data_IF_077117785244
#
_entry.id   IF_077117785244
#
_cell.length_a   1.000
_cell.length_b   1.000
_cell.length_c   1.000
_cell.angle_alpha   90.00
_cell.angle_beta   90.00
_cell.angle_gamma   90.00
#
_symmetry.space_group_name_H-M   'P 1'
#
loop_
_entity.id
_entity.type
_entity.pdbx_description
1 polymer ?
#
# COMPACT_ATOMS: atom_id res chain seq x y z
N UNK A 1 -19.63 -38.57 -15.93
CA UNK A 1 -20.06 -37.79 -14.54
C UNK A 1 -19.02 -36.81 -14.58
N UNK A 2 -19.16 -35.93 -14.88
CA UNK A 2 -18.52 -34.52 -14.79
C UNK A 2 -18.89 -33.53 -14.15
N UNK A 3 -18.60 -33.58 -12.62
CA UNK A 3 -19.30 -32.52 -11.78
C UNK A 3 -17.89 -31.79 -11.77
N UNK A 4 -17.60 -31.17 -12.68
CA UNK A 4 -16.84 -29.61 -12.60
C UNK A 4 -17.61 -28.40 -12.49
N UNK A 5 -17.95 -28.22 -10.97
CA UNK A 5 -18.43 -26.76 -10.93
C UNK A 5 -18.37 -25.77 -11.90
N UNK A 6 -19.26 -24.97 -12.58
CA UNK A 6 -18.42 -24.17 -13.28
C UNK A 6 -17.85 -23.09 -12.66
N UNK A 7 -16.36 -22.74 -13.14
CA UNK A 7 -16.11 -21.41 -12.76
C UNK A 7 -16.65 -20.67 -12.41
N UNK A 8 -16.66 -20.04 -11.32
CA UNK A 8 -17.42 -19.14 -11.11
C UNK A 8 -16.76 -18.03 -11.54
N UNK A 9 -17.69 -17.73 -12.37
CA UNK A 9 -17.75 -16.89 -14.11
C UNK A 9 -17.44 -15.10 -13.37
N UNK A 10 -17.86 -15.11 -12.32
CA UNK A 10 -17.97 -13.59 -11.73
C UNK A 10 -16.70 -13.07 -10.79
N UNK A 11 -15.89 -13.46 -10.54
CA UNK A 11 -14.67 -13.62 -9.52
C UNK A 11 -14.13 -12.89 -10.74
N UNK A 12 -13.61 -13.40 -11.60
CA UNK A 12 -12.88 -12.60 -12.96
C UNK A 12 -13.71 -10.97 -13.14
N UNK A 13 -14.87 -11.53 -13.41
CA UNK A 13 -15.79 -10.49 -13.81
C UNK A 13 -15.59 -9.07 -12.60
N UNK A 14 -15.57 -9.35 -11.35
CA UNK A 14 -15.83 -8.63 -10.38
C UNK A 14 -14.80 -7.55 -10.33
N UNK A 15 -13.34 -8.40 -10.04
CA UNK A 15 -11.95 -8.19 -10.40
C UNK A 15 -11.41 -7.03 -11.19
N UNK A 16 -12.25 -7.26 -13.02
CA UNK A 16 -12.18 -6.91 -14.01
C UNK A 16 -12.90 -5.47 -13.72
N UNK A 17 -14.13 -5.62 -13.37
CA UNK A 17 -14.81 -4.59 -13.27
C UNK A 17 -14.24 -3.57 -12.25
N UNK A 18 -13.38 -4.04 -11.59
CA UNK A 18 -13.11 -3.21 -10.28
C UNK A 18 -11.30 -2.57 -10.98
N UNK A 19 -10.69 -3.33 -11.79
CA UNK A 19 -10.10 -2.57 -12.25
C UNK A 19 -10.22 -1.69 -13.56
N UNK A 20 -10.99 -1.85 -14.38
CA UNK A 20 -12.25 -1.14 -15.12
C UNK A 20 -12.90 0.09 -14.49
N UNK A 21 -13.53 0.03 -13.38
CA UNK A 21 -13.66 1.02 -12.11
C UNK A 21 -12.91 2.09 -11.85
N UNK A 22 -11.44 1.97 -11.43
CA UNK A 22 -10.24 2.33 -10.78
C UNK A 22 -9.68 3.01 -11.80
N UNK A 23 -9.41 2.80 -12.93
CA UNK A 23 -8.56 3.40 -14.35
C UNK A 23 -9.34 4.28 -15.00
N UNK A 24 -11.35 4.39 -14.69
CA UNK A 24 -11.73 5.58 -15.25
C UNK A 24 -12.30 6.14 -14.02
N UNK A 25 -11.90 6.03 -13.10
CA UNK A 25 -11.87 6.87 -11.41
C UNK A 25 -10.51 7.96 -11.80
N UNK A 26 -9.09 6.96 -12.19
CA UNK A 26 -8.10 7.68 -11.99
C UNK A 26 -7.94 8.80 -13.62
N UNK A 27 -8.64 8.43 -14.66
CA UNK A 27 -8.70 9.17 -16.31
C UNK A 27 -9.30 10.66 -15.81
N UNK A 28 -10.76 10.98 -14.65
CA UNK A 28 -11.41 11.70 -14.49
C UNK A 28 -11.18 12.79 -13.16
N UNK A 29 -10.48 11.85 -12.33
CA UNK A 29 -10.04 13.06 -10.70
C UNK A 29 -8.28 12.65 -10.89
N UNK A 30 -7.71 13.33 -10.81
CA UNK A 30 -6.37 13.00 -10.55
C UNK A 30 -6.34 12.64 -8.67
N UNK A 31 -5.33 11.11 -8.42
CA UNK A 31 -5.51 10.39 -7.25
C UNK A 31 -3.91 11.03 -6.70
N UNK A 32 -3.73 11.31 -5.74
CA UNK A 32 -3.17 11.80 -4.44
C UNK A 32 -2.72 10.14 -3.58
N UNK A 33 -1.65 10.15 -3.26
CA UNK A 33 -1.48 9.66 -2.07
C UNK A 33 -2.43 9.98 -1.04
N UNK A 34 -2.72 9.06 -0.18
CA UNK A 34 -3.38 9.12 1.13
C UNK A 34 -2.07 9.96 2.36
N UNK A 35 -2.61 11.11 3.13
CA UNK A 35 -1.59 11.44 3.70
C UNK A 35 -1.54 10.53 5.24
N UNK A 36 0.00 10.93 5.21
CA UNK A 36 0.53 9.81 6.52
C UNK A 36 -0.25 10.09 7.77
N UNK A 37 -0.49 11.09 8.53
CA UNK A 37 -1.60 10.86 9.70
C UNK A 37 -2.82 10.77 9.38
N UNK A 38 -3.55 10.27 8.19
CA UNK A 38 -4.75 9.82 8.28
C UNK A 38 -4.46 8.28 7.71
N UNK A 39 -3.50 7.72 7.28
CA UNK A 39 -3.24 6.83 7.21
C UNK A 39 -3.03 5.79 8.56
N UNK A 40 -2.19 6.83 9.25
CA UNK A 40 -2.03 6.03 10.93
C UNK A 40 -3.18 6.21 12.24
N UNK A 41 -4.09 6.80 11.43
CA UNK A 41 -5.85 7.00 12.00
C UNK A 41 -6.48 6.03 11.78
N UNK A 42 -6.41 5.88 10.41
CA UNK A 42 -6.89 4.60 10.13
C UNK A 42 -6.41 3.36 10.61
N UNK A 43 -5.51 3.20 10.50
CA UNK A 43 -4.53 1.78 11.53
C UNK A 43 -5.04 1.62 12.78
N UNK A 44 -4.96 2.79 13.58
CA UNK A 44 -5.56 2.82 14.99
C UNK A 44 -6.59 2.68 15.15
N UNK A 45 -7.67 3.14 14.29
CA UNK A 45 -8.95 2.49 13.94
C UNK A 45 -8.66 0.61 13.63
N UNK A 46 -8.60 0.52 12.59
CA UNK A 46 -8.35 -1.13 12.39
C UNK A 46 -7.77 -1.90 13.99
N UNK A 47 -6.95 -1.29 14.60
CA UNK A 47 -6.71 -1.88 16.04
C UNK A 47 -7.64 -1.66 17.23
N UNK A 48 -8.82 -1.14 16.93
CA UNK A 48 -9.54 -0.69 18.19
C UNK A 48 -11.09 -2.03 17.34
N UNK A 49 -11.10 -1.95 16.68
CA UNK A 49 -12.03 -2.56 15.53
C UNK A 49 -11.97 -2.97 14.66
N UNK A 50 -11.45 -4.56 14.05
CA UNK A 50 -10.88 -4.69 12.77
C UNK A 50 -12.30 -4.23 11.72
N UNK A 51 -13.52 -4.87 12.41
CA UNK A 51 -14.87 -5.47 11.42
C UNK A 51 -15.39 -3.79 11.20
N UNK A 52 -14.71 -3.04 11.14
CA UNK A 52 -14.56 -1.44 10.77
C UNK A 52 -14.30 -1.23 9.29
N UNK A 53 -12.87 -2.27 8.76
CA UNK A 53 -12.05 -2.28 7.62
C UNK A 53 -13.26 -2.76 6.98
N UNK A 54 -13.96 -3.46 6.66
CA UNK A 54 -14.80 -4.11 5.97
C UNK A 54 -16.35 -3.42 5.73
N UNK A 55 -16.99 -2.96 6.31
CA UNK A 55 -17.57 -2.53 6.68
C UNK A 55 -17.38 -0.70 5.96
N UNK A 56 -16.14 -0.15 6.04
CA UNK A 56 -15.78 0.75 5.28
C UNK A 56 -15.11 0.73 3.53
N UNK A 57 -14.83 -0.54 3.58
CA UNK A 57 -14.49 -1.06 2.38
C UNK A 57 -15.94 -1.60 1.22
N UNK A 58 -16.68 -1.74 2.03
CA UNK A 58 -18.43 -1.94 1.51
C UNK A 58 -19.16 -0.52 1.60
N UNK A 59 -18.63 0.40 2.42
CA UNK A 59 -19.36 1.70 1.98
C UNK A 59 -18.35 2.06 0.77
N UNK A 60 -17.10 1.84 0.86
CA UNK A 60 -16.38 2.96 -0.12
C UNK A 60 -16.77 2.33 -1.64
N UNK A 61 -16.84 1.25 -1.95
CA UNK A 61 -16.99 0.49 -3.06
C UNK A 61 -18.45 0.81 -3.91
N UNK A 62 -19.13 1.40 -2.57
CA UNK A 62 -20.51 1.62 -3.39
C UNK A 62 -20.54 3.37 -3.85
N UNK A 63 -19.45 4.27 -3.05
CA UNK A 63 -19.01 5.39 -3.51
C UNK A 63 -18.35 5.74 -4.38
N UNK A 64 -17.45 4.21 -4.73
CA UNK A 64 -16.38 4.73 -6.14
C UNK A 64 -17.49 4.57 -7.36
N UNK A 65 -18.12 3.57 -7.06
CA UNK A 65 -19.38 3.05 -8.27
C UNK A 65 -20.16 4.03 -8.55
N UNK A 66 -20.69 4.68 -7.69
CA UNK A 66 -21.08 6.43 -7.99
C UNK A 66 -19.95 6.97 -8.48
N UNK A 67 -19.46 7.58 -8.10
CA UNK A 67 -18.19 8.53 -8.36
C UNK A 67 -18.27 7.94 -10.19
N UNK A 68 -17.80 6.51 -10.29
CA UNK A 68 -17.47 6.25 -11.97
C UNK A 68 -18.47 7.25 -12.64
N UNK A 69 -19.54 7.44 -12.52
CA UNK A 69 -20.68 7.83 -13.04
C UNK A 69 -20.97 9.11 -12.90
N UNK A 70 -20.63 10.09 -12.32
CA UNK A 70 -21.25 11.27 -11.69
C UNK A 70 -19.59 12.05 -11.31
N UNK A 71 -18.27 11.29 -11.70
CA UNK A 71 -17.51 12.30 -11.52
C UNK A 71 -16.84 13.47 -10.64
N UNK A 72 -16.24 13.95 -10.08
CA UNK A 72 -16.36 14.93 -9.18
C UNK A 72 -15.07 16.00 -9.07
N UNK A 73 -14.72 16.45 -8.12
CA UNK A 73 -13.50 17.52 -8.32
C UNK A 73 -12.61 16.70 -7.13
N UNK A 74 -11.02 16.91 -7.51
CA UNK A 74 -10.07 16.17 -6.51
C UNK A 74 -9.90 17.07 -5.33
N UNK A 75 -10.79 18.06 -4.96
CA UNK A 75 -10.45 18.43 -3.81
C UNK A 75 -11.74 18.56 -3.29
N UNK A 76 -12.70 17.92 -3.29
CA UNK A 76 -14.20 17.64 -3.15
C UNK A 76 -13.89 16.96 -1.18
N UNK A 77 -14.64 17.03 -0.24
CA UNK A 77 -14.68 16.59 0.52
C UNK A 77 -15.39 15.18 0.29
N UNK A 78 -14.67 13.84 0.70
CA UNK A 78 -15.90 12.59 0.48
C UNK A 78 -17.38 12.75 1.77
N UNK A 79 -17.59 13.58 2.94
CA UNK A 79 -18.39 14.04 3.38
C UNK A 79 -19.50 14.83 2.66
N UNK A 80 -19.03 15.75 1.73
CA UNK A 80 -19.37 16.53 1.28
C UNK A 80 -20.25 16.19 -0.12
N UNK A 81 -19.35 15.48 -1.01
CA UNK A 81 -19.37 14.54 -1.85
C UNK A 81 -20.91 13.56 -1.73
N UNK A 82 -20.62 12.72 -0.97
CA UNK A 82 -21.77 11.67 -0.25
C UNK A 82 -23.28 12.33 0.21
N UNK A 83 -22.78 13.55 0.55
CA UNK A 83 -24.32 14.49 1.31
C UNK A 83 -24.84 15.14 -0.07
N UNK A 84 -24.44 15.37 -0.93
CA UNK A 84 -24.48 15.75 -2.25
C UNK A 84 -25.69 14.29 -3.12
N UNK A 85 -25.23 13.22 -2.58
CA UNK A 85 -25.84 11.93 -3.20
C UNK A 85 -26.71 11.84 -1.98
N UNK A 86 -27.24 12.21 -1.28
CA UNK A 86 -27.82 11.61 0.35
C UNK A 86 -29.54 10.77 -0.15
N UNK A 87 -29.66 11.51 -1.22
CA UNK A 87 -31.28 11.12 -1.72
C UNK A 87 -31.26 9.86 -2.92
N UNK A 88 -30.05 9.36 -3.48
CA UNK A 88 -29.85 8.40 -4.26
C UNK A 88 -29.43 7.18 -3.73
N UNK A 89 -28.87 7.33 -2.57
CA UNK A 89 -27.80 6.48 -1.76
C UNK A 89 -28.94 5.74 -0.68
N UNK A 90 -28.95 4.32 -0.95
CA UNK A 90 -29.94 3.28 -0.33
C UNK A 90 -29.99 3.89 1.42
N UNK A 91 -28.51 3.81 1.73
CA UNK A 91 -27.88 4.28 3.16
C UNK A 91 -27.16 5.21 2.94
N UNK A 92 -27.34 6.04 4.57
CA UNK A 92 -26.00 7.38 4.89
C UNK A 92 -25.02 6.91 4.58
N UNK A 93 -24.33 7.23 4.44
CA UNK A 93 -22.74 6.91 4.50
C UNK A 93 -22.12 6.72 5.66
N UNK A 94 -21.41 6.08 7.07
CA UNK A 94 -21.45 6.09 8.17
C UNK A 94 -20.15 6.94 8.32
N UNK A 95 -20.34 8.34 9.10
CA UNK A 95 -19.37 9.31 9.31
C UNK A 95 -18.27 8.67 10.02
N UNK A 96 -18.74 7.95 10.54
CA UNK A 96 -17.97 7.41 11.73
C UNK A 96 -16.93 6.78 11.57
N UNK A 97 -16.57 5.93 10.61
CA UNK A 97 -15.64 5.17 9.80
C UNK A 97 -14.88 6.19 9.23
N UNK A 98 -14.85 7.48 8.93
CA UNK A 98 -14.01 8.68 8.82
C UNK A 98 -12.73 8.43 9.82
N UNK A 99 -11.84 8.79 9.59
CA UNK A 99 -10.60 9.40 10.48
C UNK A 99 -11.19 11.18 10.81
N UNK A 100 -10.75 11.80 11.76
CA UNK A 100 -11.05 12.86 12.53
C UNK A 100 -10.11 13.95 11.93
N UNK A 101 -10.17 15.52 11.62
CA UNK A 101 -11.53 15.74 10.82
C UNK A 101 -12.41 14.98 9.98
N UNK A 102 -13.52 14.63 9.91
CA UNK A 102 -14.57 13.74 8.70
C UNK A 102 -14.20 14.48 7.33
N UNK A 103 -14.32 15.19 7.32
CA UNK A 103 -13.76 16.37 5.96
C UNK A 103 -12.05 16.12 5.42
N UNK A 104 -11.31 15.24 5.83
CA UNK A 104 -9.73 15.37 5.53
C UNK A 104 -9.84 14.36 4.27
N UNK A 105 -11.00 13.11 4.25
CA UNK A 105 -10.59 12.57 3.24
C UNK A 105 -11.28 13.04 1.72
N UNK A 106 -10.72 13.62 0.98
CA UNK A 106 -10.73 14.06 -0.57
C UNK A 106 -10.67 13.13 -1.40
N UNK A 107 -11.28 13.39 -2.63
CA UNK A 107 -12.11 12.61 -3.72
C UNK A 107 -10.45 11.84 -4.57
N UNK A 108 -9.77 13.00 -4.17
CA UNK A 108 -8.25 12.65 -5.23
C UNK A 108 -8.00 11.55 -4.15
N UNK A 109 -8.29 11.50 -2.62
CA UNK A 109 -7.49 9.93 -2.27
C UNK A 109 -7.98 8.67 -2.04
N UNK A 110 -9.12 8.80 -3.13
CA UNK A 110 -10.38 7.44 -2.72
C UNK A 110 -9.74 6.08 -3.46
N UNK A 111 -8.69 6.36 -4.50
CA UNK A 111 -8.17 5.13 -5.09
C UNK A 111 -7.07 4.66 -3.61
N UNK A 112 -6.01 5.50 -3.21
CA UNK A 112 -5.57 5.22 -2.27
C UNK A 112 -5.71 4.59 -1.06
N UNK A 113 -6.67 5.30 -0.32
CA UNK A 113 -7.91 4.88 0.88
C UNK A 113 -8.05 3.38 0.30
N UNK A 114 -8.99 3.02 -0.93
CA UNK A 114 -9.76 1.91 -1.05
C UNK A 114 -8.86 0.57 -0.90
N UNK A 115 -7.53 1.22 -1.23
CA UNK A 115 -6.26 -0.13 -1.87
C UNK A 115 -5.83 -0.08 -0.29
N UNK A 116 -5.52 0.86 0.80
CA UNK A 116 -5.18 1.07 1.80
C UNK A 116 -6.34 -0.11 2.98
N UNK A 117 -8.05 -0.02 2.53
CA UNK A 117 -8.55 -1.13 3.22
C UNK A 117 -8.44 -2.27 2.97
N UNK A 118 -8.40 -2.69 1.30
CA UNK A 118 -7.81 -3.93 0.97
C UNK A 118 -6.52 -4.54 1.36
N UNK A 119 -5.86 -3.77 1.85
CA UNK A 119 -4.40 -4.08 2.16
C UNK A 119 -4.72 -4.81 3.99
N UNK A 120 -5.53 -3.84 4.43
CA UNK A 120 -5.41 -4.04 5.89
C UNK A 120 -7.03 -5.01 6.33
N UNK A 121 -7.70 -5.72 5.03
CA UNK A 121 -8.08 -6.77 5.47
C UNK A 121 -7.89 -7.80 5.17
N UNK A 122 -6.82 -7.61 3.93
CA UNK A 122 -5.91 -9.32 4.04
C UNK A 122 -5.61 -9.77 4.83
N UNK A 123 -5.31 -8.95 6.32
CA UNK A 123 -4.63 -9.60 7.11
C UNK A 123 -5.89 -10.63 8.05
N UNK A 124 -7.04 -10.21 7.90
CA UNK A 124 -7.99 -11.37 8.29
C UNK A 124 -8.20 -12.71 7.35
N UNK A 125 -8.19 -11.85 6.10
CA UNK A 125 -8.33 -13.29 5.26
C UNK A 125 -7.08 -13.83 5.17
N UNK A 126 -5.82 -14.10 5.25
CA UNK A 126 -4.85 -14.97 5.16
C UNK A 126 -4.69 -15.12 6.48
N UNK A 127 -5.33 -15.74 7.97
CA UNK A 127 -5.39 -16.13 8.53
C UNK A 127 -6.64 -16.94 8.47
N UNK A 128 -7.44 -16.82 8.22
CA UNK A 128 -8.87 -17.60 7.57
C UNK A 128 -8.08 -18.64 6.50
N UNK A 129 -7.65 -18.57 5.69
CA UNK A 129 -7.14 -19.49 4.80
C UNK A 129 -7.00 -21.19 4.96
N UNK A 130 -7.87 -21.58 4.37
CA UNK A 130 -7.52 -23.07 4.89
C UNK A 130 -5.94 -24.13 4.11
N UNK A 131 -5.87 -25.30 4.50
CA UNK A 131 -4.50 -25.56 4.43
C UNK A 131 -4.23 -25.78 3.29
N UNK A 132 -5.15 -26.08 1.77
CA UNK A 132 -5.00 -26.11 0.79
C UNK A 132 -3.71 -24.72 0.32
N UNK A 133 -3.41 -23.40 0.92
CA UNK A 133 -3.40 -21.92 0.91
C UNK A 133 -1.59 -22.03 1.37
N UNK A 134 -1.36 -23.51 2.23
CA UNK A 134 -0.24 -23.15 3.63
C UNK A 134 0.85 -24.25 3.09
N UNK A 135 1.03 -24.93 1.37
CA UNK A 135 1.97 -25.30 1.28
C UNK A 135 3.43 -24.83 1.45
N UNK A 136 4.15 -25.17 1.94
CA UNK A 136 5.60 -24.50 2.38
C UNK A 136 6.49 -25.13 1.12
N UNK A 137 7.04 -22.71 1.55
CA UNK A 137 7.90 -22.89 0.38
C UNK A 137 9.27 -23.41 0.52
N UNK A 138 9.95 -24.07 -0.95
CA UNK A 138 11.42 -24.87 -0.84
C UNK A 138 12.57 -23.44 -0.25
N UNK A 139 13.70 -24.14 0.78
CA UNK A 139 14.08 -23.19 1.57
C UNK A 139 14.97 -22.54 0.49
N UNK A 140 15.32 -23.33 -0.92
CA UNK A 140 16.17 -22.33 -1.56
C UNK A 140 15.29 -21.08 -2.05
N UNK A 141 14.11 -21.20 -1.95
CA UNK A 141 13.54 -20.34 -2.82
C UNK A 141 13.00 -19.16 -1.36
N UNK A 142 12.67 -19.83 -0.13
CA UNK A 142 12.58 -18.80 0.85
C UNK A 142 13.92 -17.65 1.06
N UNK A 143 15.49 -18.56 1.12
CA UNK A 143 16.66 -17.86 0.51
C UNK A 143 16.70 -16.46 -0.18
N UNK A 144 16.27 -16.53 -1.04
CA UNK A 144 16.27 -16.56 -2.47
C UNK A 144 15.56 -14.95 -2.59
N UNK A 145 14.48 -15.18 -1.84
CA UNK A 145 13.42 -13.74 -2.07
C UNK A 145 13.81 -13.02 -0.56
N UNK A 146 14.30 -13.73 0.26
CA UNK A 146 15.35 -12.99 1.62
C UNK A 146 16.22 -12.07 1.38
N UNK A 147 16.94 -13.16 0.60
CA UNK A 147 18.28 -12.31 0.15
C UNK A 147 17.79 -10.81 -0.95
N UNK A 148 16.77 -11.35 -1.59
CA UNK A 148 16.44 -9.87 -2.76
C UNK A 148 15.91 -9.06 -1.62
N UNK A 149 14.80 -9.59 -0.87
CA UNK A 149 14.00 -8.45 -0.47
C UNK A 149 14.83 -7.45 0.46
N UNK A 150 16.19 -8.41 1.54
CA UNK A 150 17.35 -7.38 2.43
C UNK A 150 17.65 -6.50 1.65
N UNK A 151 18.28 -6.53 0.54
CA UNK A 151 18.89 -5.34 0.51
C UNK A 151 17.97 -4.18 -0.54
N UNK A 152 16.30 -4.67 -0.71
CA UNK A 152 15.57 -3.54 -0.98
C UNK A 152 14.54 -3.77 -0.14
N UNK A 153 14.69 -2.49 1.07
CA UNK A 153 13.44 -2.40 2.14
C UNK A 153 12.48 -2.02 1.12
N UNK A 154 12.24 -0.56 0.49
CA UNK A 154 10.88 -0.33 -0.60
C UNK A 154 10.27 -1.52 -1.25
N UNK A 155 11.22 -2.74 -1.74
CA UNK A 155 10.53 -3.50 -2.35
C UNK A 155 9.91 -4.83 -1.65
N UNK A 156 10.35 -4.81 -0.47
CA UNK A 156 9.46 -5.72 0.33
C UNK A 156 8.28 -5.00 0.91
N UNK A 157 7.98 -3.65 0.68
CA UNK A 157 6.75 -2.79 1.65
C UNK A 157 5.86 -3.05 0.02
N UNK A 158 6.42 -3.03 -1.20
CA UNK A 158 5.71 -3.44 -2.42
C UNK A 158 4.92 -4.06 -2.45
N UNK A 159 6.43 -5.47 -2.70
CA UNK A 159 5.78 -6.66 -2.67
C UNK A 159 5.03 -7.32 -1.90
N UNK A 160 5.37 -6.54 0.13
CA UNK A 160 3.57 -6.91 0.82
C UNK A 160 2.10 -6.63 0.47
N UNK A 161 2.25 -5.21 -0.31
CA UNK A 161 0.74 -4.31 -0.33
C UNK A 161 0.80 -5.14 -1.65
N UNK A 162 1.32 -5.74 -2.77
CA UNK A 162 0.81 -6.48 -4.26
C UNK A 162 0.23 -7.98 -3.60
N UNK A 163 0.96 -8.92 -2.52
CA UNK A 163 0.43 -9.64 -2.19
C UNK A 163 -0.29 -9.61 -1.57
N UNK A 164 -0.96 -8.56 -0.07
CA UNK A 164 -2.09 -8.03 0.06
C UNK A 164 -3.44 -8.41 -0.37
N UNK A 165 -3.24 -7.08 -1.45
CA UNK A 165 -3.86 -7.20 -2.75
C UNK A 165 -4.68 -7.89 -3.34
N UNK A 166 -3.55 -8.93 -3.95
CA UNK A 166 -4.38 -10.33 -4.56
C UNK A 166 -4.94 -11.41 -3.42
N UNK A 167 -4.14 -10.91 -2.02
CA UNK A 167 -4.79 -11.80 -1.26
C UNK A 167 -6.92 -11.49 -1.12
N UNK A 168 -6.99 -10.11 -0.90
CA UNK A 168 -8.43 -9.38 -0.80
C UNK A 168 -8.95 -9.85 -2.06
N UNK A 169 -8.85 -9.73 -3.19
CA UNK A 169 -9.49 -9.34 -4.76
C UNK A 169 -9.43 -10.89 -5.15
N UNK A 170 -8.36 -11.53 -5.01
CA UNK A 170 -8.76 -12.78 -5.49
C UNK A 170 -9.16 -14.39 -4.76
N UNK A 171 -8.41 -14.15 -3.34
CA UNK A 171 -8.72 -15.25 -2.38
C UNK A 171 -9.95 -15.05 -1.34
N UNK A 172 -10.64 -13.90 -1.40
CA UNK A 172 -11.74 -13.72 -0.70
C UNK A 172 -13.19 -14.14 -1.83
N UNK A 173 -13.11 -14.52 -3.24
CA UNK A 173 -14.00 -14.47 -3.63
C UNK A 173 -13.88 -16.77 -3.90
N UNK A 174 -12.57 -17.50 -2.99
CA UNK A 174 -11.74 -18.63 -3.10
C UNK A 174 -12.14 -18.80 -4.63
N UNK A 175 -12.21 -18.25 -5.87
CA UNK A 175 -11.99 -18.39 -7.02
C UNK A 175 -10.72 -18.99 -7.80
N UNK A 176 -10.01 -19.74 -7.26
CA UNK A 176 -8.21 -18.92 -8.09
C UNK A 176 -7.76 -20.60 -8.39
N UNK A 177 -7.14 -20.80 -9.32
CA UNK A 177 -6.21 -22.11 -9.42
C UNK A 177 -5.28 -22.01 -8.83
N UNK A 178 -5.30 -22.97 -7.53
CA UNK A 178 -3.74 -22.87 -6.49
C UNK A 178 -2.61 -23.62 -6.88
N UNK A 179 -2.71 -24.16 -8.01
CA UNK A 179 -1.66 -24.72 -8.27
C UNK A 179 -1.08 -24.21 -9.74
N UNK A 180 -1.72 -22.79 -10.06
CA UNK A 180 -1.00 -21.81 -11.21
C UNK A 180 -0.05 -20.93 -10.44
N UNK A 181 0.91 -20.42 -10.90
CA UNK A 181 2.51 -20.00 -10.63
C UNK A 181 1.67 -18.42 -9.74
N UNK A 182 2.03 -17.90 -8.81
CA UNK A 182 1.61 -16.32 -7.80
C UNK A 182 1.99 -15.30 -8.98
N UNK A 183 3.09 -15.39 -9.66
CA UNK A 183 3.38 -14.11 -10.70
C UNK A 183 2.43 -13.98 -11.88
N UNK A 184 1.71 -14.98 -12.40
CA UNK A 184 0.99 -14.48 -13.46
C UNK A 184 -0.08 -13.97 -12.98
N UNK A 185 -0.86 -13.80 -11.74
CA UNK A 185 -2.01 -13.31 -10.99
C UNK A 185 -1.27 -11.39 -10.81
N UNK A 186 0.20 -11.66 -10.22
CA UNK A 186 0.55 -10.07 -9.83
C UNK A 186 1.80 -9.93 -10.98
N UNK A 187 1.59 -10.02 -12.20
CA UNK A 187 2.07 -9.34 -13.49
C UNK A 187 0.67 -7.93 -13.93
N UNK A 188 -0.32 -8.31 -13.35
CA UNK A 188 -1.74 -7.26 -13.56
C UNK A 188 -1.04 -5.96 -12.60
N UNK A 189 -1.08 -4.89 -13.50
CA UNK A 189 -0.12 -3.27 -12.64
C UNK A 189 -1.16 -2.55 -11.95
N UNK A 190 -2.41 -3.18 -11.59
CA UNK A 190 -2.95 -2.65 -10.33
C UNK A 190 -3.17 -3.24 -9.06
N UNK A 191 -1.58 -4.53 -8.62
CA UNK A 191 -1.98 -4.79 -7.97
C UNK A 191 -0.33 -4.21 -7.05
N UNK A 192 0.56 -3.35 -7.83
CA UNK A 192 1.18 -2.59 -7.30
C UNK A 192 1.34 -0.87 -7.44
N UNK A 193 1.26 -0.43 -6.40
CA UNK A 193 1.29 1.08 -6.27
C UNK A 193 1.45 1.79 -7.01
N UNK A 194 3.20 1.19 -7.54
CA UNK A 194 4.05 1.74 -8.47
C UNK A 194 3.86 1.80 -9.83
N UNK A 195 3.09 0.71 -10.22
CA UNK A 195 2.68 0.84 -11.79
C UNK A 195 3.97 -0.17 -11.96
N UNK A 196 3.57 -0.47 -13.31
CA UNK A 196 4.41 -1.44 -14.16
C UNK A 196 5.53 -0.66 -15.40
N UNK A 197 6.28 -0.90 -15.97
CA UNK A 197 6.99 0.01 -17.22
C UNK A 197 7.07 -1.04 -18.23
N UNK A 198 6.52 -2.15 -18.04
CA UNK A 198 6.31 -3.50 -19.00
C UNK A 198 6.24 -4.80 -18.20
N UNK A 199 5.69 -6.12 -19.01
CA UNK A 199 5.47 -6.93 -18.35
C UNK A 199 6.19 -7.72 -17.55
N UNK A 200 5.26 -7.89 -15.90
CA UNK A 200 5.78 -8.27 -15.02
C UNK A 200 7.46 -7.64 -14.43
N UNK A 201 7.72 -6.10 -15.24
CA UNK A 201 8.68 -5.63 -15.03
C UNK A 201 8.33 -4.25 -13.78
N UNK A 202 8.47 -4.19 -12.42
CA UNK A 202 7.76 -2.99 -11.52
C UNK A 202 9.01 -1.96 -11.96
N UNK A 203 8.69 -0.52 -11.73
CA UNK A 203 9.33 0.61 -11.46
C UNK A 203 8.03 1.42 -10.50
N UNK A 204 9.84 1.99 -9.55
CA UNK A 204 8.98 3.28 -8.66
C UNK A 204 10.52 4.15 -7.97
N UNK A 205 10.40 5.07 -8.81
CA UNK A 205 11.14 5.99 -8.72
C UNK A 205 12.37 5.29 -9.22
N UNK A 206 13.79 5.19 -8.43
CA UNK A 206 14.67 4.58 -8.98
C UNK A 206 14.94 3.22 -8.55
N UNK A 207 13.70 2.35 -8.82
CA UNK A 207 14.06 0.85 -8.42
C UNK A 207 13.27 0.43 -9.46
N UNK A 208 13.64 -0.56 -9.82
CA UNK A 208 13.43 -1.44 -11.04
C UNK A 208 13.55 -2.92 -10.93
N UNK A 209 12.66 -3.53 -11.41
CA UNK A 209 12.64 -5.17 -10.45
C UNK A 209 11.85 -6.01 -11.32
N UNK A 210 12.56 -6.97 -11.91
CA UNK A 210 11.87 -7.97 -12.50
C UNK A 210 11.42 -8.97 -11.44
N UNK A 211 9.81 -9.19 -11.99
CA UNK A 211 9.08 -9.88 -10.48
C UNK A 211 9.51 -10.95 -10.18
N UNK A 212 9.94 -11.91 -11.63
CA UNK A 212 10.42 -13.19 -11.79
C UNK A 212 11.55 -13.61 -10.53
N UNK A 213 12.42 -12.51 -9.88
CA UNK A 213 13.46 -12.96 -9.53
C UNK A 213 12.70 -12.25 -7.97
N UNK A 214 11.58 -12.16 -7.29
CA UNK A 214 10.39 -12.27 -6.64
C UNK A 214 9.59 -12.89 -6.27
N UNK A 215 9.22 -13.46 -7.54
CA UNK A 215 7.98 -14.79 -7.45
C UNK A 215 8.89 -15.70 -8.62
N UNK A 216 9.81 -16.64 -7.69
CA UNK A 216 9.97 -17.94 -8.43
C UNK A 216 9.25 -18.73 -9.66
N UNK A 217 9.59 -19.39 -10.09
CA UNK A 217 8.69 -20.15 -10.93
C UNK A 217 7.88 -21.39 -10.03
N UNK A 218 8.48 -22.13 -8.81
CA UNK A 218 8.03 -22.71 -8.01
C UNK A 218 7.37 -22.15 -7.28
N UNK A 219 7.16 -20.80 -7.19
CA UNK A 219 5.84 -20.22 -5.98
C UNK A 219 4.50 -20.42 -6.94
N UNK A 220 3.55 -21.11 -6.42
CA UNK A 220 1.95 -20.93 -6.55
C UNK A 220 1.44 -20.27 -5.57
N UNK A 221 0.23 -20.16 -6.00
CA UNK A 221 -1.29 -19.53 -5.20
C UNK A 221 -1.30 -20.80 -3.68
N UNK A 222 -1.09 -21.71 -4.09
CA UNK A 222 -0.98 -22.95 -2.67
C UNK A 222 0.03 -22.47 -1.78
N UNK A 223 0.79 -21.58 -2.33
CA UNK A 223 2.29 -20.94 -1.25
C UNK A 223 2.07 -19.74 -0.72
N UNK A 224 1.07 -19.27 -1.17
CA UNK A 224 0.42 -17.97 -0.42
C UNK A 224 0.91 -17.40 1.16
N UNK A 225 0.25 -18.24 1.77
CA UNK A 225 0.01 -18.00 3.15
C UNK A 225 1.82 -17.84 3.57
N UNK A 226 2.55 -18.82 3.39
CA UNK A 226 4.07 -18.80 3.99
C UNK A 226 4.84 -17.68 2.91
N UNK A 227 4.19 -17.46 2.00
CA UNK A 227 5.06 -16.03 1.13
C UNK A 227 4.84 -15.32 2.13
N UNK A 228 3.57 -14.85 1.95
CA UNK A 228 3.24 -14.26 3.01
C UNK A 228 3.75 -13.54 4.08
N UNK A 229 3.84 -14.56 4.99
CA UNK A 229 4.39 -14.39 6.15
C UNK A 229 6.25 -13.99 5.93
N UNK A 230 6.91 -14.61 4.88
CA UNK A 230 8.33 -14.74 4.93
C UNK A 230 8.61 -12.97 4.34
N UNK A 231 7.50 -12.68 3.44
CA UNK A 231 7.75 -11.10 3.19
C UNK A 231 7.40 -10.31 4.36
N UNK A 232 6.29 -10.67 4.99
CA UNK A 232 5.74 -9.59 6.53
C UNK A 232 6.69 -9.68 7.81
N UNK A 233 7.47 -10.43 7.85
CA UNK A 233 8.44 -10.75 8.63
C UNK A 233 9.22 -9.93 8.11
N UNK A 234 10.40 -9.42 7.42
CA UNK A 234 11.20 -8.83 6.91
C UNK A 234 10.76 -7.49 6.75
N UNK A 235 9.54 -7.44 6.32
CA UNK A 235 8.91 -5.82 6.30
C UNK A 235 8.70 -5.48 8.31
N UNK A 236 9.06 -6.09 8.98
CA UNK A 236 8.59 -5.31 10.29
C UNK A 236 10.36 -5.94 11.10
N UNK A 237 11.38 -6.25 10.53
CA UNK A 237 12.57 -6.18 10.35
C UNK A 237 13.50 -5.15 9.95
N UNK A 238 12.39 -4.60 8.52
CA UNK A 238 13.20 -3.72 8.25
C UNK A 238 12.98 -2.16 9.10
N UNK A 239 11.34 -2.16 9.63
CA UNK A 239 10.68 -1.36 10.12
C UNK A 239 11.38 -1.04 11.51
N UNK A 240 11.81 -1.79 12.65
CA UNK A 240 12.31 -2.17 13.57
C UNK A 240 14.17 -1.40 13.37
N UNK A 241 14.65 -2.16 12.43
CA UNK A 241 16.20 -1.05 12.14
C UNK A 241 15.95 0.31 12.25
N UNK A 242 15.21 0.89 11.48
CA UNK A 242 14.97 2.22 10.91
C UNK A 242 14.58 2.73 12.50
N UNK A 243 13.65 2.78 13.11
CA UNK A 243 13.20 2.77 14.65
C UNK A 243 14.65 2.46 15.24
N UNK A 244 15.47 1.76 15.44
CA UNK A 244 16.43 1.78 16.08
C UNK A 244 17.59 2.73 15.82
N UNK A 245 17.59 2.96 14.54
CA UNK A 245 18.75 3.88 13.63
C UNK A 245 18.28 5.35 14.21
N UNK A 246 17.21 5.65 14.11
CA UNK A 246 16.35 7.21 14.04
C UNK A 246 16.31 7.12 15.92
N UNK A 247 16.24 6.16 16.66
CA UNK A 247 16.94 6.42 18.44
C UNK A 247 18.42 6.95 18.45
N UNK A 248 19.06 6.19 17.53
CA UNK A 248 20.66 6.50 17.55
C UNK A 248 20.83 7.39 17.26
N UNK A 249 20.15 8.16 16.11
CA UNK A 249 20.59 9.50 15.61
C UNK A 249 19.56 10.97 16.30
N UNK A 250 19.06 10.65 16.82
CA UNK A 250 18.12 11.67 17.39
C UNK A 250 19.31 11.64 19.18
N UNK A 251 19.75 10.69 19.87
CA UNK A 251 20.70 10.68 21.30
C UNK A 251 21.98 10.94 20.59
N UNK A 252 22.41 11.23 19.98
CA UNK A 252 23.94 12.12 19.60
C UNK A 252 23.52 14.05 19.56
N UNK A 253 23.60 14.54 19.94
CA UNK A 253 23.40 15.77 19.75
C UNK A 253 24.96 16.36 19.18
N UNK A 254 24.49 16.75 18.14
CA UNK A 254 25.41 17.24 17.45
C UNK A 254 26.39 18.46 18.30
N UNK A 255 27.91 18.20 18.70
CA UNK A 255 28.57 18.89 19.26
C UNK A 255 28.88 19.84 18.12
N UNK A 256 28.57 21.15 17.65
CA UNK A 256 28.94 21.64 16.45
C UNK A 256 29.97 22.68 17.41
N UNK A 257 31.07 22.59 17.54
CA UNK A 257 31.60 23.88 18.61
C UNK A 257 31.44 25.00 17.07
N UNK A 258 31.11 25.81 18.25
CA UNK A 258 31.09 27.36 17.51
C UNK A 258 32.54 27.72 18.08
N UNK A 259 33.55 27.39 16.73
CA UNK A 259 34.77 28.28 16.43
C UNK A 259 34.64 29.55 16.17
N UNK A 260 34.39 30.69 16.49
CA UNK A 260 34.38 31.90 16.22
C UNK A 260 35.79 32.54 16.14
N UNK A 261 35.94 32.63 14.55
CA UNK A 261 37.01 33.26 13.79
C UNK A 261 37.31 34.82 14.91
N UNK A 262 38.51 34.54 15.94
CA UNK A 262 38.91 36.02 16.25
C UNK A 262 40.05 35.99 15.52
N UNK A 263 39.74 36.51 14.13
CA UNK A 263 40.84 37.42 13.61
C UNK A 263 41.49 38.48 14.54
N UNK A 264 42.92 38.49 14.57
CA UNK A 264 44.09 39.61 14.21
C UNK A 264 43.77 40.84 14.17
N UNK A 265 43.10 41.78 15.26
CA UNK A 265 43.46 43.09 15.28
C UNK A 265 44.96 43.91 15.45
N UNK A 266 46.11 43.82 14.63
CA UNK A 266 47.45 44.17 15.07
C UNK A 266 47.13 45.44 13.80
N UNK A 267 47.65 47.17 14.48
CA UNK A 267 48.35 47.73 13.71
C UNK A 267 47.97 48.07 12.30
N UNK A 268 47.27 49.89 12.44
CA UNK A 268 47.72 50.54 11.38
C UNK A 268 47.43 52.09 12.33
N UNK A 269 48.23 52.47 13.32
CA UNK A 269 48.57 54.23 14.18
C UNK A 269 49.74 54.59 14.08
N UNK A 270 50.63 55.04 13.28
CA UNK A 270 51.21 55.88 13.37
C UNK A 270 52.19 56.17 11.91
N UNK A 271 51.82 57.55 11.49
CA UNK A 271 52.53 58.35 11.03
C UNK A 271 51.59 59.07 9.76
N UNK A 272 51.74 60.46 10.61
CA UNK A 272 51.77 61.47 9.79
C UNK A 272 51.18 63.26 10.89
N UNK A 273 51.74 63.48 11.57
CA UNK A 273 51.66 64.82 11.35
C UNK A 273 52.99 65.49 12.58
N UNK A 274 53.87 65.87 10.92
CA UNK A 274 54.66 67.35 11.55
C UNK A 274 54.33 68.43 11.52
N UNK A 275 53.72 69.10 12.45
CA UNK A 275 54.22 70.55 12.15
C UNK A 275 54.10 71.14 13.89
#
# INVERSE_FOLDING_TARGET
>A
MDDSLPRIIYADELFQNYVAMIKQIQKNIEQEPLPSDLVQAINKKKERDPRQILDFLTHLGMILSLLKKTSGKPDTSLVDYVDDWKNILTRPFPKILLPSPENSIKLCHLVSLHELLEELNADSIIDSLDDTFRVKLSSLTQRKVMDLLSKNPRLAELTLKAVKRFVHRCLSPLNVDISQKLINYLCEDSFWPAGMVSDCVLKHGDLVQDLQSIFPEDVTVQNVHPFFQLVDLKVEENKKKDQRMTMMVQSFPSQVKAQGTQSNRRRAAKVFSKT
#
